data_IF_970965051919
#
_entry.id   IF_970965051919
#
_cell.length_a   1.000
_cell.length_b   1.000
_cell.length_c   1.000
_cell.angle_alpha   90.00
_cell.angle_beta   90.00
_cell.angle_gamma   90.00
#
_symmetry.space_group_name_H-M   'P 1'
#
loop_
_entity.id
_entity.type
_entity.pdbx_description
1 polymer ?
#
# COMPACT_ATOMS: atom_id res chain seq x y z
N UNK A 1 -12.67 -19.04 11.30
CA UNK A 1 -12.16 -18.41 11.40
C UNK A 1 -12.40 -17.04 10.58
N UNK A 2 -12.68 -15.75 10.89
CA UNK A 2 -12.54 -14.46 9.81
C UNK A 2 -11.70 -14.21 9.38
N UNK A 3 -11.76 -13.21 8.32
CA UNK A 3 -10.36 -12.70 7.35
C UNK A 3 -9.77 -11.58 8.82
N UNK A 4 -11.05 -11.14 9.56
CA UNK A 4 -9.96 -10.23 10.32
C UNK A 4 -8.88 -10.68 11.77
N UNK A 5 -9.79 -12.04 11.85
CA UNK A 5 -9.20 -12.56 12.94
C UNK A 5 -7.69 -13.47 12.42
N UNK A 6 -8.01 -13.43 11.14
CA UNK A 6 -6.48 -14.08 10.40
C UNK A 6 -5.37 -13.28 10.76
N UNK A 7 -5.81 -11.80 9.96
CA UNK A 7 -5.06 -10.67 10.16
C UNK A 7 -3.79 -10.39 11.54
N UNK A 8 -5.37 -10.20 11.95
CA UNK A 8 -4.77 -9.74 13.26
C UNK A 8 -3.85 -10.42 14.15
N UNK A 9 -3.92 -11.71 13.75
CA UNK A 9 -3.28 -13.16 14.68
C UNK A 9 -2.09 -13.53 13.75
N UNK A 10 -1.74 -13.25 12.42
CA UNK A 10 -0.92 -13.60 11.90
C UNK A 10 0.63 -12.24 12.09
N UNK A 11 -0.39 -11.16 12.40
CA UNK A 11 0.82 -9.73 12.63
C UNK A 11 0.84 -9.60 14.38
N UNK A 12 0.26 -10.48 15.00
CA UNK A 12 0.23 -10.44 16.39
C UNK A 12 1.62 -10.37 17.50
N UNK A 13 2.63 -11.13 16.93
CA UNK A 13 4.08 -11.30 17.41
C UNK A 13 4.84 -10.00 16.93
N UNK A 14 4.44 -9.20 16.05
CA UNK A 14 4.38 -7.73 15.47
C UNK A 14 5.54 -6.79 16.81
N UNK A 15 6.39 -6.36 17.09
CA UNK A 15 6.81 -5.70 18.01
C UNK A 15 5.75 -4.04 18.09
N UNK A 16 5.67 -3.80 18.91
CA UNK A 16 5.53 -2.14 18.90
C UNK A 16 6.73 -1.18 18.63
N UNK A 17 6.44 -0.55 17.41
CA UNK A 17 7.90 0.05 17.09
C UNK A 17 8.25 0.83 17.50
N UNK A 18 9.52 1.35 17.68
CA UNK A 18 10.41 2.06 18.39
C UNK A 18 10.37 3.50 17.51
N UNK A 19 10.15 3.74 16.77
CA UNK A 19 10.41 4.67 15.49
C UNK A 19 8.70 4.44 14.53
N UNK A 20 8.28 5.60 14.25
CA UNK A 20 7.25 5.46 13.75
C UNK A 20 7.65 6.10 12.03
N UNK A 21 8.13 6.63 12.12
CA UNK A 21 9.16 7.60 10.50
C UNK A 21 10.13 6.78 10.12
N UNK A 22 10.47 6.96 9.12
CA UNK A 22 11.71 6.82 8.00
C UNK A 22 12.65 8.21 8.49
N UNK A 23 13.75 8.00 9.12
CA UNK A 23 15.06 8.96 9.54
C UNK A 23 14.62 10.39 8.34
N UNK A 24 15.03 9.81 7.42
CA UNK A 24 14.72 11.61 6.13
C UNK A 24 13.46 12.16 6.24
N UNK A 25 12.15 11.64 7.22
CA UNK A 25 11.07 12.28 7.29
C UNK A 25 10.30 13.40 7.86
N UNK A 26 11.23 14.29 8.21
CA UNK A 26 11.24 15.68 8.62
C UNK A 26 10.36 16.04 9.62
N UNK A 27 8.90 17.17 8.97
CA UNK A 27 8.00 17.39 9.42
C UNK A 27 6.53 15.94 9.46
N UNK A 28 6.70 15.48 8.78
CA UNK A 28 5.96 13.86 8.48
C UNK A 28 6.19 13.35 9.81
N UNK A 29 7.41 12.67 10.26
CA UNK A 29 7.96 12.05 10.99
C UNK A 29 7.49 12.46 12.39
N UNK A 30 7.00 13.88 12.60
CA UNK A 30 6.14 14.61 13.67
C UNK A 30 5.11 14.29 13.41
N UNK A 31 4.50 14.11 12.31
CA UNK A 31 2.87 14.42 12.37
C UNK A 31 2.85 12.68 12.37
N UNK A 32 3.10 12.05 12.13
CA UNK A 32 3.44 10.25 12.64
C UNK A 32 3.32 10.19 13.95
N UNK A 33 4.14 10.43 14.37
CA UNK A 33 4.37 10.37 15.99
C UNK A 33 3.92 10.76 16.85
N UNK A 34 3.05 12.43 16.62
CA UNK A 34 2.15 12.69 17.16
C UNK A 34 0.58 11.99 16.95
N UNK A 35 0.22 11.48 16.17
CA UNK A 35 -0.93 10.99 15.99
C UNK A 35 -0.87 9.59 16.27
N UNK A 36 0.11 8.48 15.81
CA UNK A 36 -0.03 7.16 16.08
C UNK A 36 0.93 7.08 17.84
N UNK A 37 1.57 7.95 18.39
CA UNK A 37 2.01 7.93 20.00
C UNK A 37 0.51 6.98 20.56
N UNK A 38 1.29 5.98 21.60
CA UNK A 38 0.05 5.73 22.68
C UNK A 38 -1.28 4.63 21.65
N UNK A 39 -0.93 4.69 20.54
CA UNK A 39 -2.12 4.26 20.21
C UNK A 39 -1.75 2.42 19.44
N UNK A 40 -2.84 1.91 20.04
CA UNK A 40 -2.51 0.34 19.58
C UNK A 40 -3.07 -0.04 18.11
N UNK A 41 -2.78 -1.47 17.41
CA UNK A 41 -2.98 -1.76 16.54
C UNK A 41 -4.92 -1.96 16.13
N UNK A 42 -5.68 -2.40 17.45
CA UNK A 42 -6.91 -2.79 17.89
C UNK A 42 -7.74 -1.37 17.31
N UNK A 43 -7.11 0.10 17.99
CA UNK A 43 -7.42 1.42 18.25
C UNK A 43 -7.37 2.35 16.83
N UNK A 44 -6.42 1.92 15.89
CA UNK A 44 -6.56 2.38 14.53
C UNK A 44 -8.21 2.97 13.82
N UNK A 45 -8.18 3.79 13.64
CA UNK A 45 -9.79 3.98 13.20
C UNK A 45 -9.86 4.77 11.66
N UNK A 46 -10.76 4.84 10.94
CA UNK A 46 -11.03 5.54 10.06
C UNK A 46 -10.38 7.22 9.42
N UNK A 47 -10.55 7.72 10.83
CA UNK A 47 -10.37 9.47 11.13
C UNK A 47 -8.72 9.16 11.09
N UNK A 48 -7.69 8.43 11.79
CA UNK A 48 -6.60 8.16 11.64
C UNK A 48 -6.17 7.82 10.41
N UNK A 49 -6.65 6.94 9.17
CA UNK A 49 -6.08 6.56 8.09
C UNK A 49 -6.21 8.05 7.33
N UNK A 50 -7.17 8.71 7.40
CA UNK A 50 -7.47 10.06 7.07
C UNK A 50 -6.66 10.84 7.04
N UNK A 51 -6.44 11.44 8.43
CA UNK A 51 -5.43 12.01 9.01
C UNK A 51 -4.14 12.07 9.18
N UNK A 52 -3.79 10.90 9.14
CA UNK A 52 -2.42 10.31 9.92
C UNK A 52 -1.53 9.62 8.27
N UNK A 53 -2.16 8.54 7.68
CA UNK A 53 -1.82 7.36 7.02
C UNK A 53 -1.46 8.07 5.71
N UNK A 54 -2.90 8.27 5.37
CA UNK A 54 -3.16 8.77 3.83
C UNK A 54 -2.58 9.58 3.19
N UNK A 55 -1.57 9.71 2.14
CA UNK A 55 -0.34 10.11 1.39
C UNK A 55 0.91 10.16 2.04
N UNK A 56 0.64 9.64 3.82
CA UNK A 56 2.19 9.39 4.41
C UNK A 56 2.51 7.66 4.79
N UNK A 57 2.18 6.99 3.88
CA UNK A 57 2.20 5.41 4.00
C UNK A 57 3.51 5.62 3.70
N UNK A 58 4.42 6.14 2.84
CA UNK A 58 5.76 5.76 2.22
C UNK A 58 6.37 6.96 3.32
N UNK A 59 5.74 7.19 4.53
CA UNK A 59 7.12 8.06 5.44
C UNK A 59 7.14 7.19 6.71
N UNK A 60 6.25 5.76 6.76
CA UNK A 60 5.92 4.79 7.80
C UNK A 60 7.85 4.03 8.05
N UNK A 61 8.46 4.02 8.95
CA UNK A 61 9.29 3.25 8.78
C UNK A 61 8.56 1.77 8.60
N UNK A 62 9.83 0.77 8.16
CA UNK A 62 8.87 -1.01 8.08
C UNK A 62 8.10 -1.43 9.03
N UNK A 63 9.44 -1.67 10.11
CA UNK A 63 8.60 -1.53 10.98
C UNK A 63 6.93 -1.59 11.56
N UNK A 64 6.95 0.00 11.52
CA UNK A 64 5.75 0.85 12.42
C UNK A 64 4.55 0.04 11.01
N UNK A 65 4.75 0.08 9.51
CA UNK A 65 4.11 -0.41 8.94
C UNK A 65 3.37 -1.70 8.76
N UNK A 66 4.50 -2.64 9.13
CA UNK A 66 4.12 -4.12 9.61
C UNK A 66 3.40 -4.19 10.60
N UNK A 67 3.63 -3.25 11.86
CA UNK A 67 2.64 -3.40 13.03
C UNK A 67 1.43 -2.61 13.08
N UNK A 68 0.90 -2.04 11.59
CA UNK A 68 -0.30 -1.13 11.90
C UNK A 68 -1.17 -2.08 10.53
N UNK A 69 -0.16 -2.65 9.81
CA UNK A 69 -0.92 -3.20 8.68
C UNK A 69 -2.10 -4.44 8.80
N UNK A 70 -1.86 -5.15 9.63
CA UNK A 70 -3.41 -5.89 9.62
C UNK A 70 -4.89 -4.67 10.12
N UNK A 71 -4.73 -3.83 10.70
CA UNK A 71 -5.79 -2.75 10.98
C UNK A 71 -6.17 -2.09 9.77
N UNK A 72 -4.80 -1.55 9.06
CA UNK A 72 -4.66 -0.76 7.55
C UNK A 72 -5.87 -1.90 6.49
N UNK A 73 -5.44 -3.00 6.38
CA UNK A 73 -6.30 -3.92 5.45
C UNK A 73 -7.49 -4.15 5.85
N UNK A 74 -7.86 -4.44 7.58
CA UNK A 74 -9.17 -4.23 7.67
C UNK A 74 -9.89 -3.38 7.43
N UNK A 75 -9.23 -1.75 7.94
CA UNK A 75 -10.37 -0.92 7.50
C UNK A 75 -10.71 -0.76 5.82
N UNK A 76 -9.34 -0.95 5.12
CA UNK A 76 -9.79 -0.85 3.56
C UNK A 76 -10.73 -1.90 2.87
N UNK A 77 -10.15 -2.98 3.31
CA UNK A 77 -12.01 -3.95 2.99
C UNK A 77 -13.47 -3.56 3.43
N UNK A 78 -13.36 -3.18 5.18
CA UNK A 78 -14.59 -2.98 5.19
C UNK A 78 -15.06 -1.43 5.52
N UNK A 79 -14.07 -0.88 5.16
CA UNK A 79 -14.60 0.89 5.53
C UNK A 79 -13.97 1.53 3.81
N UNK A 80 -14.14 0.65 2.85
CA UNK A 80 -13.30 1.04 1.49
C UNK A 80 -14.15 2.22 0.85
N UNK A 81 -15.26 2.46 1.18
CA UNK A 81 -16.07 4.07 0.69
C UNK A 81 -15.52 5.09 1.33
N UNK A 82 -15.23 4.61 2.74
CA UNK A 82 -14.59 5.78 3.50
C UNK A 82 -13.29 6.26 3.29
N UNK A 83 -12.43 5.24 2.85
CA UNK A 83 -10.80 5.21 2.78
C UNK A 83 -10.40 5.22 1.38
N UNK A 84 -11.09 5.10 0.49
CA UNK A 84 -10.80 4.71 -0.88
C UNK A 84 -9.84 5.12 -1.69
N UNK A 85 -8.82 6.48 -1.29
CA UNK A 85 -7.89 6.96 -2.03
C UNK A 85 -6.77 6.18 -1.32
N UNK A 86 -6.80 5.98 0.20
CA UNK A 86 -5.68 4.86 1.13
C UNK A 86 -6.05 4.19 0.74
N UNK A 87 -6.96 3.17 0.36
CA UNK A 87 -7.00 1.98 0.03
C UNK A 87 -6.54 1.52 -1.69
N UNK A 88 -6.71 2.46 -2.12
CA UNK A 88 -5.61 1.95 -3.58
C UNK A 88 -3.63 2.37 -3.02
N UNK A 89 -3.51 3.44 -2.36
CA UNK A 89 -1.91 3.81 -1.86
C UNK A 89 -1.77 2.54 -1.03
N UNK A 90 -2.27 1.42 -0.10
CA UNK A 90 -2.24 0.19 0.35
C UNK A 90 -2.29 -0.91 -0.76
N UNK A 91 -2.84 -0.85 -1.62
CA UNK A 91 -2.92 -1.86 -2.86
C UNK A 91 -1.09 -1.53 -3.68
N UNK A 92 -1.01 -0.02 -3.70
CA UNK A 92 -0.23 -0.18 -4.38
C UNK A 92 1.59 -0.46 -3.56
N UNK A 93 1.01 -0.03 -2.50
CA UNK A 93 2.26 -0.41 -1.44
C UNK A 93 2.65 -1.83 -1.02
N UNK A 94 1.47 -3.08 -1.32
CA UNK A 94 1.18 -3.90 -1.22
C UNK A 94 1.81 -4.83 -2.46
N UNK A 95 2.34 -3.87 -3.83
CA UNK A 95 2.15 -4.47 -4.96
C UNK A 95 3.86 -4.60 -5.14
N UNK A 96 4.43 -5.69 -5.38
CA UNK A 96 5.49 -5.58 -5.82
C UNK A 96 6.03 -4.46 -7.02
N UNK A 97 6.57 -3.41 -7.19
CA UNK A 97 6.53 -2.36 -8.39
C UNK A 97 7.65 -3.80 -9.62
N UNK A 98 6.68 -3.67 -10.91
CA UNK A 98 6.98 -3.77 -12.27
C UNK A 98 7.87 -2.61 -12.84
N UNK A 99 8.32 -2.55 -14.16
CA UNK A 99 8.48 -1.55 -14.77
C UNK A 99 7.54 -2.05 -15.93
N UNK A 100 6.66 -3.00 -16.32
CA UNK A 100 5.92 -3.19 -16.81
C UNK A 100 4.67 -2.74 -16.36
N UNK A 101 4.16 -2.67 -15.38
CA UNK A 101 3.02 -2.04 -14.60
C UNK A 101 2.72 -0.57 -14.53
N UNK A 102 3.90 0.24 -14.60
CA UNK A 102 4.66 1.41 -15.02
C UNK A 102 4.21 1.81 -16.19
N UNK A 103 4.32 1.44 -17.23
CA UNK A 103 4.50 1.43 -18.45
C UNK A 103 3.18 1.21 -18.58
N UNK A 104 2.42 -0.09 -18.37
CA UNK A 104 0.99 -0.13 -18.76
C UNK A 104 0.01 1.07 -18.19
N UNK A 105 0.05 1.05 -17.24
CA UNK A 105 -0.49 2.08 -16.30
C UNK A 105 -0.15 4.04 -17.36
N UNK A 106 1.64 3.95 -18.14
CA UNK A 106 1.09 5.35 -18.18
C UNK A 106 0.45 4.79 -20.18
N UNK A 107 1.02 3.69 -20.14
CA UNK A 107 -0.07 3.63 -22.02
C UNK A 107 -1.92 3.75 -21.50
N UNK A 108 -2.30 3.24 -20.12
CA UNK A 108 -3.92 3.35 -20.09
C UNK A 108 -4.24 4.89 -20.23
N UNK A 109 -3.47 5.92 -19.12
CA UNK A 109 -3.46 7.24 -19.02
C UNK A 109 -3.52 7.81 -20.50
N UNK A 110 -2.43 7.78 -21.25
CA UNK A 110 -2.82 8.08 -22.95
C UNK A 110 -3.97 8.06 -23.33
N UNK A 111 -4.47 6.64 -22.79
CA UNK A 111 -5.60 6.06 -23.64
C UNK A 111 -7.18 6.89 -23.31
N UNK A 112 -7.40 7.56 -22.00
CA UNK A 112 -7.98 8.07 -21.43
C UNK A 112 -8.42 9.38 -22.19
N UNK A 113 -10.06 9.88 -22.29
CA UNK A 113 -10.59 10.89 -23.33
C UNK A 113 -9.63 11.79 -22.94
N UNK A 114 -9.91 12.58 -23.98
CA UNK A 114 -8.74 14.04 -23.85
C UNK A 114 -9.85 14.62 -22.96
N UNK A 115 -9.21 15.06 -21.05
CA UNK A 115 -9.79 16.56 -21.24
C UNK A 115 -9.03 17.34 -21.01
N UNK A 116 -9.32 18.64 -20.99
CA UNK A 116 -9.01 19.79 -21.42
C UNK A 116 -7.68 20.30 -21.11
N UNK A 117 -7.24 19.50 -20.45
CA UNK A 117 -5.53 19.51 -19.59
C UNK A 117 -4.36 18.64 -20.12
N UNK A 118 -4.64 17.97 -21.44
CA UNK A 118 -3.68 16.75 -21.31
C UNK A 118 -2.28 17.93 -22.55
N UNK A 119 -1.88 18.30 -21.83
CA UNK A 119 -0.36 19.26 -22.58
C UNK A 119 0.45 17.84 -23.50
N UNK A 120 0.75 17.67 -24.35
CA UNK A 120 1.39 16.44 -24.75
C UNK A 120 2.98 16.50 -23.88
N UNK A 121 3.39 17.50 -23.55
CA UNK A 121 4.92 18.16 -22.99
C UNK A 121 4.75 17.79 -21.38
N UNK A 122 3.48 17.90 -20.84
CA UNK A 122 3.15 17.55 -19.37
C UNK A 122 3.43 16.09 -19.26
N UNK A 123 2.38 15.25 -20.26
CA UNK A 123 2.51 13.99 -20.06
C UNK A 123 3.98 13.07 -20.42
N UNK A 124 4.52 13.39 -21.59
CA UNK A 124 6.30 12.89 -21.55
C UNK A 124 6.73 13.13 -20.26
N UNK A 125 6.53 14.44 -19.76
CA UNK A 125 7.15 15.13 -18.46
C UNK A 125 7.13 14.19 -17.69
N UNK A 126 5.30 13.60 -17.62
CA UNK A 126 5.13 12.91 -16.14
C UNK A 126 5.91 11.42 -16.45
N UNK A 127 5.65 10.85 -18.15
CA UNK A 127 6.26 9.64 -18.30
C UNK A 127 7.79 9.25 -18.07
N UNK A 128 8.76 10.69 -18.50
CA UNK A 128 9.93 10.13 -17.87
C UNK A 128 10.25 10.41 -16.93
N UNK A 129 9.42 11.26 -15.78
CA UNK A 129 9.81 11.03 -14.56
C UNK A 129 9.46 9.61 -13.84
N UNK A 130 8.44 9.17 -14.12
CA UNK A 130 7.53 8.08 -13.42
C UNK A 130 9.01 6.93 -13.96
N UNK A 131 9.38 7.16 -14.75
CA UNK A 131 10.24 6.32 -15.08
C UNK A 131 11.90 6.10 -14.83
N UNK A 132 12.10 7.21 -14.48
CA UNK A 132 13.42 7.64 -13.62
C UNK A 132 13.68 7.16 -12.43
N UNK A 133 12.33 7.22 -12.01
CA UNK A 133 12.02 6.63 -10.77
C UNK A 133 11.54 5.47 -10.73
N UNK A 134 11.19 4.86 -10.77
CA UNK A 134 11.32 3.30 -11.11
C UNK A 134 12.85 2.80 -11.68
N UNK A 135 13.26 3.36 -12.49
CA UNK A 135 14.87 3.03 -12.77
C UNK A 135 15.80 3.60 -12.50
N UNK A 136 15.48 4.28 -10.83
CA UNK A 136 16.66 4.07 -9.61
C UNK A 136 16.31 2.93 -9.27
N UNK A 137 15.79 2.25 -9.12
CA UNK A 137 15.69 1.04 -7.98
C UNK A 137 15.16 1.66 -7.07
N UNK A 138 14.77 2.48 -6.78
CA UNK A 138 14.05 3.03 -5.14
C UNK A 138 12.87 2.48 -4.99
N UNK A 139 11.65 2.01 -5.72
CA UNK A 139 10.44 1.46 -5.19
C UNK A 139 10.88 0.00 -4.99
N UNK A 140 11.41 -0.77 -5.87
CA UNK A 140 11.80 -1.87 -5.49
C UNK A 140 12.72 -2.06 -4.05
N UNK A 141 13.72 -1.32 -4.12
CA UNK A 141 14.63 -1.65 -2.37
C UNK A 141 13.31 -1.06 -1.21
N UNK A 142 12.69 0.11 -1.62
CA UNK A 142 11.06 0.25 -0.47
C UNK A 142 10.47 -0.94 -0.09
N UNK A 143 10.09 -1.49 -1.42
CA UNK A 143 9.33 -2.85 -1.13
C UNK A 143 9.89 -4.08 -0.69
N UNK A 144 11.01 -4.44 -0.84
CA UNK A 144 11.66 -5.28 0.13
C UNK A 144 11.82 -4.93 1.38
N UNK A 145 12.56 -3.98 1.29
CA UNK A 145 12.45 -3.48 2.94
C UNK A 145 11.17 -3.64 3.84
N UNK A 146 10.07 -3.36 3.07
CA UNK A 146 8.85 -3.53 3.39
C UNK A 146 8.26 -4.74 3.94
N UNK A 147 8.64 -5.86 2.74
CA UNK A 147 8.25 -7.25 2.83
C UNK A 147 8.98 -8.14 2.99
N UNK A 148 10.25 -7.97 2.38
CA UNK A 148 11.18 -9.24 3.04
C UNK A 148 10.89 -10.07 4.23
N UNK A 149 10.89 -9.18 5.18
CA UNK A 149 10.83 -9.81 6.65
C UNK A 149 9.85 -10.24 6.93
N UNK A 150 8.31 -10.32 6.24
CA UNK A 150 7.14 -10.94 6.31
C UNK A 150 7.32 -12.65 6.47
N UNK A 151 6.91 -13.24 7.82
CA UNK A 151 6.84 -14.57 7.68
C UNK A 151 5.85 -15.46 6.74
N UNK A 152 5.51 -16.84 6.47
CA UNK A 152 4.75 -17.23 5.98
C UNK A 152 3.32 -16.82 6.39
N UNK A 153 3.00 -17.35 7.72
CA UNK A 153 2.09 -16.69 8.01
C UNK A 153 1.13 -15.37 7.84
N UNK A 154 1.80 -13.97 7.76
CA UNK A 154 1.52 -12.98 7.50
C UNK A 154 1.30 -13.19 5.66
N UNK A 155 2.57 -13.44 5.07
CA UNK A 155 2.43 -13.13 3.75
C UNK A 155 1.15 -13.70 3.29
N UNK A 156 0.97 -15.24 3.31
CA UNK A 156 -0.60 -15.49 3.53
C UNK A 156 -1.61 -15.08 4.27
N UNK A 157 -1.34 -14.11 5.26
CA UNK A 157 -2.63 -12.92 5.47
C UNK A 157 -2.64 -12.27 4.31
N UNK A 158 -1.52 -11.60 4.28
CA UNK A 158 -1.95 -10.25 3.50
C UNK A 158 -2.51 -10.77 1.98
N UNK A 159 -2.41 -12.29 1.16
CA UNK A 159 -2.81 -13.02 0.15
C UNK A 159 -4.55 -13.17 0.08
N UNK A 160 -4.60 -13.50 1.70
CA UNK A 160 -5.99 -13.67 1.42
C UNK A 160 -6.87 -12.22 1.79
N UNK A 161 -6.02 -11.64 2.16
CA UNK A 161 -6.88 -9.61 1.96
C UNK A 161 -6.64 -9.30 0.63
N UNK A 162 -5.56 -9.53 -0.30
CA UNK A 162 -5.95 -9.39 -1.18
C UNK A 162 -6.92 -9.88 -2.10
N UNK A 163 -6.81 -11.00 -1.80
CA UNK A 163 -8.38 -12.34 -2.69
C UNK A 163 -9.62 -11.79 -2.44
N UNK A 164 -9.94 -11.37 -1.01
CA UNK A 164 -11.25 -10.84 -0.32
C UNK A 164 -11.10 -8.97 -0.79
N UNK A 165 -10.14 -8.89 -1.25
CA UNK A 165 -10.16 -7.14 -1.78
C UNK A 165 -10.86 -7.11 -3.01
N UNK A 166 -9.80 -7.93 -4.04
CA UNK A 166 -9.92 -8.29 -5.28
C UNK A 166 -11.87 -8.90 -5.53
N UNK A 167 -12.05 -9.66 -4.76
CA UNK A 167 -13.58 -9.57 -4.44
C UNK A 167 -14.76 -8.88 -4.46
N UNK A 168 -14.25 -8.14 -3.32
CA UNK A 168 -15.31 -7.21 -3.00
C UNK A 168 -15.23 -5.65 -3.69
N UNK A 169 -13.77 -4.86 -4.12
CA UNK A 169 -13.76 -3.77 -4.70
C UNK A 169 -13.29 -4.31 -6.17
N UNK A 170 -13.05 -5.37 -6.53
CA UNK A 170 -11.87 -4.85 -7.83
C UNK A 170 -12.39 -4.68 -8.90
N UNK A 171 -13.98 -4.54 -8.98
CA UNK A 171 -14.29 -3.40 -10.24
C UNK A 171 -13.74 -2.24 -9.90
N UNK A 172 -13.78 -1.31 -9.02
CA UNK A 172 -12.66 -0.32 -8.86
C UNK A 172 -11.42 -0.18 -9.01
N UNK A 173 -11.03 -1.22 -10.07
CA UNK A 173 -9.34 -0.79 -10.24
C UNK A 173 -9.04 -2.01 -11.74
N UNK A 174 -9.91 -1.07 -12.92
CA UNK A 174 -10.03 -1.65 -13.73
C UNK A 174 -8.85 -2.04 -14.69
N UNK A 175 -7.82 -1.53 -14.43
CA UNK A 175 -6.03 -1.90 -14.92
C UNK A 175 -5.36 -2.88 -14.18
N UNK A 176 -6.24 -4.09 -13.71
CA UNK A 176 -5.82 -4.73 -13.31
C UNK A 176 -4.87 -4.95 -11.84
N UNK A 177 -4.82 -4.07 -11.65
CA UNK A 177 -3.88 -3.18 -10.72
C UNK A 177 -4.05 -4.69 -9.00
N UNK A 178 -5.17 -5.29 -8.59
CA UNK A 178 -5.68 -6.05 -7.72
C UNK A 178 -5.10 -7.73 -8.01
N UNK A 179 -5.15 -7.93 -9.52
CA UNK A 179 -4.82 -8.76 -10.32
C UNK A 179 -3.63 -9.27 -9.88
N UNK A 180 -3.04 -8.27 -10.27
CA UNK A 180 -1.15 -8.20 -10.07
C UNK A 180 -0.69 -8.84 -8.89
N UNK A 181 -1.32 -7.55 -8.10
CA UNK A 181 -0.96 -7.93 -6.74
C UNK A 181 -0.94 -9.21 -6.00
N UNK A 182 -2.42 -9.81 -6.32
CA UNK A 182 -2.45 -11.27 -5.95
C UNK A 182 -1.51 -12.38 -6.71
N UNK A 183 -1.44 -12.49 -7.74
CA UNK A 183 -0.48 -13.15 -8.26
C UNK A 183 1.07 -13.07 -7.67
N UNK A 184 1.75 -11.97 -7.64
CA UNK A 184 2.71 -11.70 -7.23
C UNK A 184 3.03 -12.50 -5.25
N UNK A 185 2.23 -12.04 -5.22
CA UNK A 185 1.79 -12.47 -3.72
C UNK A 185 1.53 -14.42 -3.73
N UNK A 186 0.62 -15.06 -4.60
CA UNK A 186 0.52 -16.26 -4.70
C UNK A 186 1.82 -17.11 -5.18
N UNK A 187 2.64 -16.44 -6.02
CA UNK A 187 4.24 -17.31 -6.58
C UNK A 187 5.06 -16.90 -4.96
N UNK A 188 4.59 -15.97 -3.74
CA UNK A 188 5.35 -15.98 -2.77
C UNK A 188 4.88 -17.19 -1.56
N UNK A 189 3.70 -16.65 -1.55
CA UNK A 189 3.53 -17.46 -0.66
C UNK A 189 1.95 -18.53 -0.36
N UNK A 190 1.45 -18.61 -1.86
CA UNK A 190 0.34 -20.07 -2.26
C UNK A 190 0.66 -21.45 -1.97
N UNK A 191 1.63 -21.78 -1.41
CA UNK A 191 1.99 -23.02 -1.11
C UNK A 191 1.39 -23.51 0.11
#
# INVERSE_FOLDING_TARGET
MTLRNRLYTAFAARPRPSALAQPEGGGTARLLGDGLAGRAVGDVTTDDVKGVFEGNLWALSPEALRYYLPALMDLALHRYREVSVFAAELLSALTEPSREDVVASLDAFERLPPAELRDPQIADALRRQQLEWFDSGTPTAVFHERFDGLTAAEGSAVLEFLTAFAAAHGENFPFGEVDAAVERYWARYGG
#
